data_IF_477604751963
#
_entry.id   IF_477604751963
#
_cell.length_a   1.000
_cell.length_b   1.000
_cell.length_c   1.000
_cell.angle_alpha   90.00
_cell.angle_beta   90.00
_cell.angle_gamma   90.00
#
_symmetry.space_group_name_H-M   'P 1'
#
loop_
_entity.id
_entity.type
_entity.pdbx_description
1 polymer ?
#
# COMPACT_ATOMS: atom_id res chain seq x y z
N UNK A 1 -48.89 -3.42 -13.47
CA UNK A 1 -49.61 -2.89 -12.27
C UNK A 1 -49.26 -3.48 -11.21
N UNK A 2 -48.40 -2.98 -10.52
CA UNK A 2 -47.76 -2.88 -8.92
C UNK A 2 -49.00 -2.40 -8.25
N UNK A 3 -49.40 -3.66 -7.13
CA UNK A 3 -50.02 -3.63 -6.27
C UNK A 3 -49.97 -3.01 -4.96
N UNK A 4 -50.23 -2.25 -4.20
CA UNK A 4 -49.44 -1.41 -2.85
C UNK A 4 -49.88 -2.89 -2.02
N UNK A 5 -48.80 -3.24 -0.93
CA UNK A 5 -48.84 -4.10 0.22
C UNK A 5 -47.68 -4.76 0.82
N UNK A 6 -46.26 -4.55 -0.15
CA UNK A 6 -45.54 -4.87 0.43
C UNK A 6 -44.37 -3.54 0.58
N UNK A 7 -43.90 -3.37 1.70
CA UNK A 7 -43.00 -2.08 1.81
C UNK A 7 -41.80 -2.07 0.72
N UNK A 8 -41.68 -0.45 0.25
CA UNK A 8 -40.78 -0.31 -0.68
C UNK A 8 -39.43 -0.98 -0.42
N UNK A 9 -38.82 -0.78 0.45
CA UNK A 9 -37.79 -1.31 0.61
C UNK A 9 -37.33 -3.15 0.41
N UNK A 10 -38.38 -3.79 1.18
CA UNK A 10 -38.21 -5.70 0.34
C UNK A 10 -38.02 -6.16 -1.16
N UNK A 11 -39.43 -5.20 -2.15
CA UNK A 11 -38.81 -5.31 -3.00
C UNK A 11 -37.65 -4.97 -3.52
N UNK A 12 -37.44 -3.93 -3.31
CA UNK A 12 -35.82 -3.06 -3.22
C UNK A 12 -34.57 -4.51 -3.10
N UNK A 13 -34.56 -4.75 -1.93
CA UNK A 13 -33.24 -6.00 -1.19
C UNK A 13 -34.10 -6.89 -2.21
N UNK A 14 -34.75 -7.80 -2.30
CA UNK A 14 -34.91 -9.02 -3.12
C UNK A 14 -34.46 -8.82 -4.55
N UNK A 15 -35.06 -7.69 -5.20
CA UNK A 15 -33.84 -7.29 -6.56
C UNK A 15 -33.12 -7.20 -6.90
N UNK A 16 -32.49 -6.23 -5.51
CA UNK A 16 -30.96 -6.41 -5.97
C UNK A 16 -30.00 -8.02 -5.56
N UNK A 17 -30.27 -8.76 -4.68
CA UNK A 17 -29.81 -9.95 -4.45
C UNK A 17 -30.29 -10.59 -6.54
N UNK A 18 -31.59 -10.53 -6.89
CA UNK A 18 -31.44 -11.68 -7.62
C UNK A 18 -30.46 -10.76 -8.98
N UNK A 19 -30.05 -9.53 -9.17
CA UNK A 19 -29.52 -8.57 -10.22
C UNK A 19 -28.10 -9.68 -9.90
N UNK A 20 -27.90 -9.51 -8.29
CA UNK A 20 -26.12 -10.00 -7.84
C UNK A 20 -25.73 -11.44 -8.91
N UNK A 21 -27.43 -12.30 -8.03
CA UNK A 21 -27.24 -13.46 -8.93
C UNK A 21 -26.60 -13.74 -10.05
N UNK A 22 -27.85 -13.10 -11.30
CA UNK A 22 -27.52 -12.93 -12.46
C UNK A 22 -25.89 -12.81 -13.10
N UNK A 23 -25.20 -11.37 -11.95
CA UNK A 23 -24.23 -10.99 -12.75
C UNK A 23 -23.18 -11.71 -12.12
N UNK A 24 -23.07 -12.16 -11.07
CA UNK A 24 -21.61 -12.44 -10.07
C UNK A 24 -20.69 -13.51 -10.61
N UNK A 25 -21.37 -14.45 -11.68
CA UNK A 25 -20.53 -15.36 -12.53
C UNK A 25 -20.60 -15.19 -14.06
N UNK A 26 -20.91 -14.02 -14.53
CA UNK A 26 -21.41 -13.90 -15.90
C UNK A 26 -20.98 -12.79 -16.72
N UNK A 27 -19.75 -12.23 -17.48
CA UNK A 27 -19.46 -11.26 -17.85
C UNK A 27 -20.63 -10.57 -19.06
N UNK A 28 -21.40 -11.29 -19.80
CA UNK A 28 -22.33 -10.76 -20.12
C UNK A 28 -23.80 -10.37 -19.58
N UNK A 29 -24.05 -10.82 -18.91
CA UNK A 29 -25.05 -10.36 -17.99
C UNK A 29 -24.54 -9.24 -17.06
N UNK A 30 -23.32 -9.17 -16.33
CA UNK A 30 -23.27 -8.06 -16.39
C UNK A 30 -22.71 -7.02 -17.47
N UNK A 31 -23.21 -6.92 -18.61
CA UNK A 31 -22.75 -5.82 -19.69
C UNK A 31 -24.05 -5.62 -19.84
N UNK A 32 -25.11 -6.78 -20.05
CA UNK A 32 -26.86 -6.71 -20.22
C UNK A 32 -27.54 -5.67 -19.07
N UNK A 33 -27.04 -5.78 -17.91
CA UNK A 33 -27.41 -5.43 -16.35
C UNK A 33 -27.40 -3.87 -16.67
N UNK A 34 -25.98 -3.51 -17.27
CA UNK A 34 -25.41 -2.03 -17.27
C UNK A 34 -26.27 -1.42 -18.57
N UNK A 35 -26.09 -2.25 -19.60
CA UNK A 35 -26.91 -1.44 -20.60
C UNK A 35 -28.77 -1.17 -20.89
N UNK A 36 -29.12 -2.08 -19.91
CA UNK A 36 -30.69 -2.30 -19.27
C UNK A 36 -30.74 -0.72 -18.48
N UNK A 37 -30.15 0.06 -18.32
CA UNK A 37 -30.22 0.92 -17.06
C UNK A 37 -30.26 0.82 -15.68
N UNK A 38 -29.19 -0.24 -15.07
CA UNK A 38 -29.40 -0.40 -14.14
C UNK A 38 -28.67 0.21 -13.06
N UNK A 39 -27.89 1.04 -13.16
CA UNK A 39 -26.73 1.86 -12.62
C UNK A 39 -27.82 3.12 -11.76
N UNK A 40 -28.66 3.95 -12.38
CA UNK A 40 -29.19 5.10 -12.06
C UNK A 40 -29.72 4.76 -11.10
N UNK A 41 -30.58 3.52 -11.08
CA UNK A 41 -31.60 3.43 -9.60
C UNK A 41 -30.45 2.84 -8.21
N UNK A 42 -29.58 1.94 -8.80
CA UNK A 42 -28.45 1.70 -8.32
C UNK A 42 -27.79 2.85 -7.17
N UNK A 43 -27.25 3.69 -8.18
CA UNK A 43 -26.83 5.29 -7.48
C UNK A 43 -27.47 5.74 -6.45
N UNK A 44 -28.90 5.68 -6.73
CA UNK A 44 -29.81 6.32 -6.24
C UNK A 44 -29.84 5.13 -4.52
N UNK A 45 -29.64 3.77 -4.54
CA UNK A 45 -29.77 3.27 -3.20
C UNK A 45 -28.56 3.37 -2.64
N UNK A 46 -27.09 3.72 -3.44
CA UNK A 46 -26.08 4.22 -2.38
C UNK A 46 -26.44 4.97 -1.78
N UNK A 47 -27.55 6.13 -1.69
CA UNK A 47 -27.69 7.19 -0.94
C UNK A 47 -28.75 6.70 0.01
N UNK A 48 -29.34 5.65 -0.06
CA UNK A 48 -30.37 5.41 0.89
C UNK A 48 -30.06 5.27 2.79
N UNK A 49 -30.63 5.66 3.02
CA UNK A 49 -30.75 5.58 4.96
C UNK A 49 -30.76 4.30 5.26
N UNK A 50 -31.44 3.47 4.33
CA UNK A 50 -31.36 1.89 4.66
C UNK A 50 -30.30 1.41 4.64
N UNK A 51 -29.54 0.70 5.46
CA UNK A 51 -28.51 0.68 5.82
C UNK A 51 -27.89 -0.97 4.60
N UNK A 52 -29.27 -1.60 4.74
CA UNK A 52 -28.90 -3.27 3.67
C UNK A 52 -28.92 -3.26 2.47
N UNK A 53 -30.10 -2.04 1.92
CA UNK A 53 -30.50 -1.42 0.80
C UNK A 53 -29.27 -1.03 -0.17
N UNK A 54 -28.47 -0.22 0.89
CA UNK A 54 -27.19 0.76 0.75
C UNK A 54 -25.80 -0.59 0.58
N UNK A 55 -26.26 -1.19 1.16
CA UNK A 55 -25.03 -2.79 1.33
C UNK A 55 -25.47 -3.35 -0.32
N UNK A 56 -26.32 -3.71 -0.33
CA UNK A 56 -26.78 -4.57 -1.81
C UNK A 56 -26.67 -3.77 -2.74
N UNK A 57 -26.57 -2.33 -2.66
CA UNK A 57 -26.38 -1.96 -4.38
C UNK A 57 -25.19 -1.44 -4.20
N UNK A 58 -23.94 -1.73 -3.25
CA UNK A 58 -22.90 -1.49 -3.08
C UNK A 58 -22.05 -2.62 -4.02
N UNK A 59 -22.41 -4.20 -2.89
CA UNK A 59 -22.37 -5.05 -3.50
C UNK A 59 -22.41 -5.20 -4.78
N UNK A 60 -23.59 -4.61 -5.64
CA UNK A 60 -24.27 -4.45 -7.18
C UNK A 60 -23.04 -3.81 -7.82
N UNK A 61 -22.78 -2.42 -7.58
CA UNK A 61 -22.49 -2.29 -8.12
C UNK A 61 -20.42 -2.53 -8.10
N UNK A 62 -20.07 -3.10 -7.05
CA UNK A 62 -18.88 -3.59 -7.09
C UNK A 62 -18.69 -5.03 -8.23
N UNK A 63 -19.91 -5.94 -8.37
CA UNK A 63 -20.22 -6.85 -9.10
C UNK A 63 -20.25 -6.48 -10.57
N UNK A 64 -20.92 -5.36 -10.93
CA UNK A 64 -20.40 -4.74 -12.07
C UNK A 64 -19.68 -4.07 -12.72
N UNK A 65 -18.55 -3.53 -11.71
CA UNK A 65 -17.16 -3.16 -11.83
C UNK A 65 -15.98 -3.65 -12.35
N UNK A 66 -16.58 -5.29 -11.93
CA UNK A 66 -15.87 -6.23 -11.98
C UNK A 66 -15.30 -6.03 -13.93
N UNK A 67 -16.26 -5.89 -14.99
CA UNK A 67 -16.67 -5.68 -15.81
C UNK A 67 -15.54 -4.98 -16.53
N UNK A 68 -14.41 -4.92 -17.66
CA UNK A 68 -14.22 -4.09 -17.82
C UNK A 68 -14.36 -3.43 -18.79
N UNK A 69 -15.54 -3.51 -19.88
CA UNK A 69 -16.91 -2.85 -20.20
C UNK A 69 -17.73 -2.10 -19.39
N UNK A 70 -18.14 -2.09 -18.44
CA UNK A 70 -18.70 -1.71 -17.53
C UNK A 70 -17.97 -0.36 -16.98
N UNK A 71 -16.66 -0.74 -16.26
CA UNK A 71 -15.74 0.32 -15.52
C UNK A 71 -16.15 1.79 -16.12
N UNK A 72 -15.84 2.12 -17.48
CA UNK A 72 -16.45 3.40 -18.55
C UNK A 72 -17.24 3.88 -17.73
N UNK A 73 -18.36 3.26 -18.01
CA UNK A 73 -19.75 3.63 -17.68
C UNK A 73 -20.05 3.99 -16.13
N UNK A 74 -19.69 3.00 -15.56
CA UNK A 74 -20.30 3.33 -14.28
C UNK A 74 -18.56 4.70 -13.63
N UNK A 75 -17.96 4.98 -14.00
CA UNK A 75 -17.23 5.86 -13.71
C UNK A 75 -17.47 7.04 -14.24
N UNK A 76 -18.08 7.15 -15.12
CA UNK A 76 -19.22 8.70 -15.64
C UNK A 76 -20.28 8.93 -15.61
N UNK A 77 -21.06 7.84 -14.27
CA UNK A 77 -22.08 7.88 -13.91
C UNK A 77 -22.24 8.32 -12.58
N UNK A 78 -21.05 9.08 -12.35
CA UNK A 78 -21.09 10.01 -10.90
C UNK A 78 -21.24 8.73 -9.53
N UNK A 79 -20.22 7.38 -9.86
CA UNK A 79 -20.63 6.60 -8.83
C UNK A 79 -19.45 6.47 -7.84
N UNK A 80 -18.39 7.02 -8.36
CA UNK A 80 -17.10 7.58 -7.09
C UNK A 80 -17.35 8.05 -6.11
N UNK A 81 -17.63 9.07 -6.22
CA UNK A 81 -17.99 10.09 -4.59
C UNK A 81 -18.67 9.05 -3.90
N UNK A 82 -20.22 8.53 -4.58
CA UNK A 82 -21.10 7.75 -3.85
C UNK A 82 -20.52 6.54 -3.04
N UNK A 83 -19.47 6.06 -3.99
CA UNK A 83 -18.40 4.91 -3.11
C UNK A 83 -18.08 5.56 -2.04
N UNK A 84 -17.47 6.57 -2.43
CA UNK A 84 -16.48 6.93 -1.13
C UNK A 84 -16.77 7.63 0.06
N UNK A 85 -18.22 8.42 -0.52
CA UNK A 85 -19.53 8.40 0.95
C UNK A 85 -20.03 7.16 1.64
N UNK A 86 -20.24 6.07 0.73
CA UNK A 86 -20.45 4.75 1.30
C UNK A 86 -19.10 3.60 2.33
N UNK A 87 -17.99 4.15 1.74
CA UNK A 87 -17.01 3.99 2.69
C UNK A 87 -16.37 4.82 4.24
N UNK A 88 -17.20 5.95 3.84
CA UNK A 88 -16.94 6.58 5.25
C UNK A 88 -18.51 6.41 6.25
N UNK A 89 -19.37 6.10 5.34
CA UNK A 89 -20.87 6.21 6.28
C UNK A 89 -21.38 4.68 6.47
N UNK A 90 -21.33 3.98 5.33
CA UNK A 90 -21.85 2.55 5.36
C UNK A 90 -21.74 2.01 6.37
N UNK A 91 -22.31 0.67 6.60
CA UNK A 91 -22.49 -0.46 7.37
C UNK A 91 -20.96 -1.03 7.25
N UNK A 92 -20.35 -2.60 7.87
CA UNK A 92 -19.03 -2.70 7.42
C UNK A 92 -18.76 -3.42 6.79
N UNK A 93 -19.74 -4.19 5.70
CA UNK A 93 -19.84 -4.90 4.78
C UNK A 93 -20.13 -4.01 3.58
N UNK A 94 -20.15 -2.84 3.30
CA UNK A 94 -20.67 -2.10 2.68
C UNK A 94 -19.66 -0.86 2.42
N UNK A 95 -18.69 -0.90 3.59
CA UNK A 95 -17.64 0.01 3.63
C UNK A 95 -16.54 -1.19 2.67
N UNK A 96 -16.36 -2.44 3.12
CA UNK A 96 -15.79 -3.58 1.92
C UNK A 96 -15.72 -3.64 0.61
N UNK A 97 -17.47 -3.59 0.35
CA UNK A 97 -17.67 -3.88 -1.08
C UNK A 97 -17.51 -2.51 -1.71
N UNK A 98 -17.54 -0.92 -1.28
CA UNK A 98 -16.96 0.28 -1.65
C UNK A 98 -15.66 -0.01 -1.95
N UNK A 99 -14.68 -0.25 -1.43
CA UNK A 99 -13.66 0.12 -1.82
C UNK A 99 -12.66 -1.40 -2.13
N UNK A 100 -13.27 -2.19 -2.69
CA UNK A 100 -13.44 -3.09 -4.02
C UNK A 100 -13.87 -2.69 -5.02
N UNK A 101 -14.80 -1.78 -5.08
CA UNK A 101 -15.34 -1.24 -6.31
C UNK A 101 -14.65 -0.21 -6.84
N UNK A 102 -13.63 0.49 -5.89
CA UNK A 102 -12.96 1.81 -6.14
C UNK A 102 -11.91 1.29 -6.50
N UNK A 103 -11.06 0.25 -6.17
CA UNK A 103 -10.17 -0.37 -6.70
C UNK A 103 -9.96 -1.05 -7.80
N UNK A 104 -11.29 -1.96 -8.62
CA UNK A 104 -11.78 -2.19 -9.52
C UNK A 104 -12.08 -0.74 -10.82
N UNK A 105 -12.47 0.29 -10.33
CA UNK A 105 -12.07 1.56 -11.20
C UNK A 105 -11.01 2.01 -11.21
N UNK A 106 -10.28 2.00 -10.18
CA UNK A 106 -8.81 2.98 -10.05
C UNK A 106 -8.14 2.16 -11.22
N UNK A 107 -8.48 0.67 -12.25
CA UNK A 107 -7.57 0.20 -13.11
C UNK A 107 -8.04 1.02 -14.29
N UNK A 108 -8.76 2.01 -14.60
CA UNK A 108 -8.42 2.97 -15.26
C UNK A 108 -7.82 4.05 -14.87
N UNK A 109 -6.50 4.60 -15.52
CA UNK A 109 -5.94 5.44 -15.35
C UNK A 109 -6.53 6.88 -14.28
N UNK A 110 -7.11 7.15 -15.84
CA UNK A 110 -8.16 8.98 -15.42
C UNK A 110 -8.67 8.89 -14.25
N UNK A 111 -9.53 6.98 -13.73
CA UNK A 111 -10.29 7.36 -12.60
C UNK A 111 -9.70 7.67 -11.18
N UNK A 112 -8.15 7.69 -11.28
CA UNK A 112 -7.44 7.70 -10.10
C UNK A 112 -7.37 9.75 -9.50
N UNK A 113 -7.17 10.48 -10.80
CA UNK A 113 -7.39 11.54 -10.41
C UNK A 113 -9.22 11.90 -9.44
N UNK A 114 -9.63 11.58 -9.82
CA UNK A 114 -11.29 11.40 -9.80
C UNK A 114 -11.39 10.79 -8.30
N UNK A 115 -11.12 9.73 -8.19
CA UNK A 115 -11.14 9.41 -6.76
C UNK A 115 -9.89 9.76 -5.67
N UNK A 116 -8.98 10.29 -6.13
CA UNK A 116 -8.28 11.18 -5.01
C UNK A 116 -8.84 12.61 -4.91
N UNK A 117 -9.75 13.17 -5.88
CA UNK A 117 -10.54 14.72 -6.15
C UNK A 117 -11.35 15.05 -4.92
N UNK A 118 -12.20 13.59 -4.45
CA UNK A 118 -12.83 13.25 -3.40
C UNK A 118 -12.46 12.49 -1.92
N UNK A 119 -11.06 12.79 -1.73
CA UNK A 119 -10.49 12.97 -0.56
C UNK A 119 -10.63 11.68 0.08
N UNK A 120 -10.21 10.44 -0.31
CA UNK A 120 -10.38 8.90 -0.45
C UNK A 120 -9.92 8.70 0.91
N UNK A 121 -8.64 9.19 1.33
CA UNK A 121 -7.44 8.88 2.07
C UNK A 121 -8.18 8.84 3.74
N UNK A 122 -8.58 9.47 4.74
CA UNK A 122 -9.27 9.13 5.74
C UNK A 122 -10.15 8.19 5.95
N UNK A 123 -10.96 7.89 4.93
CA UNK A 123 -12.14 6.80 5.38
C UNK A 123 -11.24 5.33 4.62
N UNK A 124 -10.48 5.70 3.64
CA UNK A 124 -9.62 4.67 3.40
C UNK A 124 -8.21 3.73 4.84
N UNK A 125 -8.01 4.71 5.28
CA UNK A 125 -7.37 4.32 6.58
C UNK A 125 -7.85 3.85 7.65
N UNK A 126 -8.93 4.71 8.22
CA UNK A 126 -10.13 4.48 8.99
C UNK A 126 -10.56 2.36 8.98
N UNK A 127 -10.62 2.41 7.55
CA UNK A 127 -11.31 1.06 7.13
C UNK A 127 -10.19 -0.04 7.08
N UNK A 128 -8.55 0.55 7.05
CA UNK A 128 -7.39 -0.74 7.50
C UNK A 128 -7.64 -0.93 8.86
N UNK A 129 -7.40 0.48 9.44
CA UNK A 129 -7.60 0.48 11.10
C UNK A 129 -8.47 -0.52 11.99
N UNK A 130 -9.78 -0.51 11.28
CA UNK A 130 -10.82 -1.51 11.46
C UNK A 130 -10.59 -2.89 11.41
N UNK A 131 -10.08 -2.95 10.38
CA UNK A 131 -9.74 -4.90 10.09
C UNK A 131 -8.80 -5.43 10.01
N UNK A 132 -9.03 -6.87 9.66
CA UNK A 132 -7.80 -7.89 9.65
C UNK A 132 -7.04 -7.60 8.24
N UNK A 133 -5.48 -7.29 8.95
CA UNK A 133 -4.77 -6.57 7.83
C UNK A 133 -4.02 -7.87 6.89
N UNK A 134 -4.39 -8.87 7.07
CA UNK A 134 -4.46 -10.01 5.92
C UNK A 134 -5.71 -10.36 5.45
N UNK A 135 -6.68 -9.81 5.48
CA UNK A 135 -7.98 -9.54 5.09
C UNK A 135 -7.88 -9.63 3.34
N UNK A 136 -8.41 -10.21 2.40
CA UNK A 136 -8.30 -9.32 0.97
C UNK A 136 -8.90 -8.09 0.47
N UNK A 137 -9.97 -7.50 2.01
CA UNK A 137 -10.37 -6.38 1.85
C UNK A 137 -9.09 -5.33 2.04
N UNK A 138 -8.49 -5.61 2.59
CA UNK A 138 -7.34 -4.82 3.38
C UNK A 138 -6.05 -4.90 2.13
N UNK A 139 -5.90 -5.69 1.21
CA UNK A 139 -4.81 -5.94 0.40
C UNK A 139 -5.71 -4.88 -1.11
N UNK A 140 -6.79 -5.10 -1.10
CA UNK A 140 -7.31 -4.28 -2.18
C UNK A 140 -7.16 -3.04 -2.14
N UNK A 141 -7.45 -2.36 -0.35
CA UNK A 141 -7.99 -0.80 -0.08
C UNK A 141 -6.00 -0.92 0.08
N UNK A 142 -4.81 -1.14 0.42
CA UNK A 142 -3.82 -1.19 0.12
C UNK A 142 -3.47 -0.62 -0.93
N UNK A 143 -3.42 -2.22 -1.90
CA UNK A 143 -3.38 -1.60 -3.77
C UNK A 143 -3.53 -0.52 -4.18
N UNK A 144 -5.48 0.08 -3.56
CA UNK A 144 -5.52 1.52 -3.93
C UNK A 144 -4.99 2.62 -3.45
N UNK A 145 -4.33 2.23 -1.93
CA UNK A 145 -3.15 3.36 -2.00
C UNK A 145 -1.90 3.39 -2.60
N UNK A 146 -1.32 2.35 -2.70
CA UNK A 146 -0.65 1.95 -3.26
C UNK A 146 -0.73 3.38 -5.00
N UNK A 147 -1.56 2.97 -5.78
CA UNK A 147 -1.47 3.23 -6.93
C UNK A 147 -2.38 4.76 -6.85
N UNK A 148 -2.46 5.38 -5.70
CA UNK A 148 -2.92 7.07 -5.62
C UNK A 148 -1.35 7.55 -5.32
N UNK A 149 -0.67 6.99 -4.28
CA UNK A 149 0.67 7.44 -4.14
C UNK A 149 1.06 7.90 -5.21
N UNK A 150 0.97 7.43 -6.31
CA UNK A 150 2.20 8.50 -7.64
C UNK A 150 1.61 9.92 -7.37
N UNK A 151 0.46 10.43 -6.81
CA UNK A 151 0.28 11.66 -7.10
C UNK A 151 0.51 12.48 -5.67
N UNK A 152 1.19 13.56 -5.66
CA UNK A 152 1.96 14.29 -4.31
C UNK A 152 0.71 14.68 -3.66
N UNK A 153 -0.58 15.11 -3.97
CA UNK A 153 -1.50 15.42 -2.89
C UNK A 153 -1.87 14.01 -2.42
N UNK A 154 -1.92 12.83 -2.97
CA UNK A 154 -2.23 11.47 -1.61
C UNK A 154 -0.96 11.53 -0.87
N UNK A 155 0.07 11.89 -1.12
CA UNK A 155 1.29 11.37 -0.42
C UNK A 155 1.01 12.78 0.67
N UNK A 156 0.64 13.42 0.51
CA UNK A 156 1.06 14.77 1.62
C UNK A 156 -0.90 14.47 2.57
N UNK A 157 -1.60 14.08 1.59
CA UNK A 157 -2.83 13.69 2.28
C UNK A 157 -2.52 12.15 3.66
N UNK A 158 -2.18 11.14 2.99
CA UNK A 158 -1.44 10.47 3.89
C UNK A 158 -0.46 10.62 5.08
N UNK A 159 0.84 11.63 4.81
CA UNK A 159 1.46 12.01 5.99
C UNK A 159 0.66 12.85 6.69
N UNK A 160 -0.35 13.81 6.44
CA UNK A 160 -1.23 14.45 7.61
C UNK A 160 -2.35 13.59 8.09
N UNK A 161 -2.84 12.12 7.79
CA UNK A 161 -3.71 11.85 8.27
C UNK A 161 -3.12 11.13 9.63
N UNK A 162 -3.97 10.93 10.57
CA UNK A 162 -3.18 10.42 11.83
C UNK A 162 -3.26 8.75 11.90
N UNK A 163 -1.69 8.71 11.98
CA UNK A 163 -1.39 7.05 11.93
C UNK A 163 -1.72 6.41 10.46
N UNK A 164 -1.50 7.63 9.37
CA UNK A 164 -1.63 6.92 7.87
C UNK A 164 -0.53 6.46 7.51
N UNK A 165 0.73 6.85 7.85
CA UNK A 165 2.12 5.81 7.41
C UNK A 165 2.37 4.71 8.58
N UNK A 166 1.71 5.02 9.62
CA UNK A 166 1.54 3.41 10.58
C UNK A 166 0.75 2.85 10.39
N UNK A 167 -0.46 2.78 9.78
CA UNK A 167 -1.29 1.54 9.13
C UNK A 167 -0.57 0.83 8.06
N UNK A 168 -0.11 1.90 7.12
CA UNK A 168 0.83 0.97 6.08
C UNK A 168 1.84 -0.30 6.53
N UNK A 169 2.94 0.40 7.49
CA UNK A 169 3.72 -0.16 8.59
C UNK A 169 2.39 -1.61 9.08
N UNK A 170 2.04 -1.48 9.73
CA UNK A 170 1.04 -2.53 9.99
C UNK A 170 0.67 -3.57 9.39
N UNK A 171 0.10 -3.05 8.28
CA UNK A 171 -0.48 -4.20 6.65
C UNK A 171 0.97 -4.66 6.32
N UNK A 172 2.15 -3.93 6.43
CA UNK A 172 3.73 -4.32 6.16
C UNK A 172 3.96 -5.37 7.00
N UNK A 173 3.38 -5.50 7.95
CA UNK A 173 3.57 -6.46 9.18
C UNK A 173 2.71 -7.62 9.26
N UNK A 174 1.93 -7.39 9.42
CA UNK A 174 0.63 -8.37 9.55
C UNK A 174 -0.03 -8.84 8.27
N UNK A 175 0.03 -8.11 7.32
CA UNK A 175 -0.78 -8.13 6.06
C UNK A 175 -0.47 -9.73 5.14
N UNK A 176 -1.94 -9.89 4.44
CA UNK A 176 -1.15 -11.20 3.52
C UNK A 176 0.03 -11.07 2.59
N UNK A 177 0.76 -11.44 1.85
CA UNK A 177 1.43 -11.84 0.96
C UNK A 177 1.38 -10.40 -0.30
N UNK A 178 0.01 -10.52 -0.70
CA UNK A 178 -0.51 -9.36 -1.74
C UNK A 178 -0.45 -7.71 -0.57
N UNK A 179 -0.78 -8.17 0.26
CA UNK A 179 -1.28 -6.79 0.74
C UNK A 179 0.00 -6.51 1.65
N UNK A 180 1.11 -7.07 2.25
CA UNK A 180 2.52 -6.42 2.65
C UNK A 180 3.32 -6.35 0.94
N UNK A 181 3.06 -7.33 0.24
CA UNK A 181 3.67 -6.08 -1.35
C UNK A 181 3.12 -5.10 -2.20
N UNK A 182 1.84 -4.96 -1.80
CA UNK A 182 1.26 -3.56 -2.06
C UNK A 182 1.89 -2.39 -0.67
N UNK A 183 1.99 -2.76 0.34
CA UNK A 183 2.56 -2.04 1.39
C UNK A 183 4.15 -1.43 1.35
N UNK A 184 4.41 -2.11 0.61
CA UNK A 184 6.51 -1.98 0.78
C UNK A 184 6.21 -1.44 -0.60
N UNK A 185 5.42 -1.71 -1.08
CA UNK A 185 5.67 -0.82 -2.83
C UNK A 185 4.96 0.81 -2.30
N UNK A 186 3.89 0.76 -1.00
CA UNK A 186 3.37 2.47 -1.24
C UNK A 186 4.63 3.18 -0.74
N UNK A 187 5.40 2.14 0.79
CA UNK A 187 6.34 3.05 0.70
C UNK A 187 7.24 3.64 0.36
N UNK A 188 7.69 2.26 -0.96
CA UNK A 188 8.96 2.79 -1.79
C UNK A 188 8.25 3.75 -2.76
N UNK A 189 6.92 3.95 -3.41
CA UNK A 189 6.85 5.00 -4.10
C UNK A 189 7.23 6.43 -3.40
N UNK A 190 6.90 6.59 -1.91
CA UNK A 190 7.17 7.58 -1.02
C UNK A 190 8.25 8.09 -1.41
N UNK A 191 9.47 7.25 -1.26
CA UNK A 191 10.93 7.41 -0.91
C UNK A 191 11.05 7.94 -2.31
N UNK A 192 10.92 7.32 -3.16
CA UNK A 192 11.33 7.36 -4.44
C UNK A 192 10.98 9.18 -5.28
N UNK A 193 9.92 9.05 -4.44
CA UNK A 193 8.91 10.80 -5.31
C UNK A 193 10.07 11.57 -4.21
N UNK A 194 10.44 11.22 -2.83
CA UNK A 194 11.23 12.50 -2.20
C UNK A 194 11.53 11.67 -1.08
N UNK A 195 13.00 10.94 -0.88
CA UNK A 195 13.49 10.64 0.13
C UNK A 195 13.35 11.58 1.29
N UNK A 196 14.48 12.43 1.25
CA UNK A 196 14.53 13.63 2.13
C UNK A 196 12.87 13.90 3.21
N UNK A 197 11.90 13.95 2.51
CA UNK A 197 10.73 14.05 3.10
C UNK A 197 9.90 13.16 3.69
N UNK A 198 10.03 12.27 2.70
CA UNK A 198 9.21 10.84 3.74
C UNK A 198 10.50 9.64 4.55
N UNK A 199 11.58 9.02 4.17
CA UNK A 199 12.37 8.79 5.46
C UNK A 199 12.37 8.64 6.53
N UNK A 200 12.34 9.65 7.03
CA UNK A 200 12.29 9.57 8.86
C UNK A 200 10.52 9.27 9.20
N UNK A 201 9.90 9.58 8.42
CA UNK A 201 8.36 9.48 8.74
C UNK A 201 8.19 7.90 8.63
N UNK A 202 8.59 7.02 7.67
CA UNK A 202 8.51 5.90 7.62
C UNK A 202 9.76 5.03 8.46
N UNK A 203 10.91 5.80 9.19
CA UNK A 203 11.72 4.95 10.00
C UNK A 203 11.07 4.99 11.58
N UNK A 204 10.41 6.38 11.86
CA UNK A 204 10.01 6.46 13.06
C UNK A 204 8.51 5.61 13.23
N UNK A 205 7.64 5.03 12.42
CA UNK A 205 6.37 4.27 12.33
C UNK A 205 7.12 2.90 12.30
N UNK A 206 8.93 2.90 12.32
CA UNK A 206 9.10 1.30 12.57
C UNK A 206 9.19 0.39 11.47
N UNK A 207 8.85 0.54 10.08
CA UNK A 207 9.10 -0.11 9.09
C UNK A 207 10.14 -0.94 8.99
N UNK A 208 11.60 -1.08 9.97
CA UNK A 208 12.60 -1.88 9.23
C UNK A 208 12.12 -3.71 9.70
N UNK A 209 11.67 -3.70 10.48
CA UNK A 209 12.17 -5.44 10.55
C UNK A 209 10.37 -6.03 9.49
N UNK A 210 9.88 -5.27 9.61
CA UNK A 210 8.64 -5.87 8.94
C UNK A 210 9.19 -6.08 6.96
N UNK A 211 10.07 -5.01 6.81
CA UNK A 211 10.78 -4.89 5.51
C UNK A 211 12.18 -6.07 5.52
N UNK A 212 12.90 -6.58 6.42
CA UNK A 212 13.77 -7.33 6.81
C UNK A 212 12.96 -8.72 6.69
N UNK A 213 12.01 -8.78 7.23
CA UNK A 213 11.32 -10.35 7.07
C UNK A 213 10.93 -10.62 5.68
N UNK A 214 10.15 -9.38 4.94
CA UNK A 214 9.30 -9.15 3.60
C UNK A 214 11.07 -9.60 3.24
N UNK A 215 11.87 -9.82 2.96
CA UNK A 215 13.52 -9.91 2.30
C UNK A 215 13.80 -11.42 2.53
N UNK A 216 13.11 -12.01 2.99
CA UNK A 216 13.51 -14.10 3.50
C UNK A 216 11.82 -14.12 2.81
N UNK A 217 10.61 -13.87 3.16
CA UNK A 217 9.61 -14.60 3.70
C UNK A 217 8.65 -13.83 2.22
N UNK A 218 9.14 -12.65 1.90
CA UNK A 218 8.19 -12.06 0.30
C UNK A 218 8.37 -12.79 -0.72
N UNK A 219 7.20 -12.47 -1.67
CA UNK A 219 6.96 -12.80 -3.11
C UNK A 219 8.20 -12.17 -3.76
N UNK A 220 8.53 -13.05 -5.11
CA UNK A 220 9.52 -12.13 -5.52
C UNK A 220 9.18 -10.53 -5.45
N UNK A 221 9.11 -10.03 -6.01
CA UNK A 221 8.30 -8.90 -6.44
C UNK A 221 8.52 -7.93 -4.94
N UNK A 222 7.67 -9.08 -3.61
CA UNK A 222 8.15 -7.91 -2.44
C UNK A 222 9.37 -7.58 -1.85
N UNK A 223 10.57 -9.30 -2.31
CA UNK A 223 11.27 -8.88 -1.94
C UNK A 223 12.57 -7.56 -2.49
N UNK A 224 12.18 -7.79 -4.23
CA UNK A 224 12.79 -6.52 -4.68
C UNK A 224 12.74 -5.33 -4.07
N UNK A 225 11.24 -4.90 -4.02
CA UNK A 225 10.87 -3.75 -3.74
C UNK A 225 11.44 -3.75 -2.11
N UNK A 226 11.30 -4.29 -1.23
CA UNK A 226 12.13 -4.16 -0.06
C UNK A 226 13.36 -3.82 -0.04
N UNK A 227 14.11 -4.53 -0.83
CA UNK A 227 15.36 -4.23 -0.81
C UNK A 227 15.63 -3.00 -1.25
N UNK A 228 15.20 -2.20 -2.42
CA UNK A 228 15.01 -0.94 -2.60
C UNK A 228 14.88 -0.13 -2.03
N UNK A 229 13.61 -0.35 -0.96
CA UNK A 229 13.74 0.48 0.03
C UNK A 229 14.28 0.55 1.32
N UNK A 230 14.81 -0.67 1.12
CA UNK A 230 15.80 -0.71 2.78
C UNK A 230 17.34 0.40 2.25
N UNK A 231 17.77 0.43 1.00
CA UNK A 231 18.65 1.39 0.65
C UNK A 231 18.56 2.41 0.74
N UNK A 232 17.07 2.88 0.45
CA UNK A 232 16.61 4.22 0.25
C UNK A 232 16.50 4.53 1.60
N UNK A 233 16.13 3.69 2.50
CA UNK A 233 16.53 4.47 3.98
C UNK A 233 17.52 4.19 4.97
N UNK A 234 18.47 3.15 4.27
CA UNK A 234 19.67 3.66 4.91
C UNK A 234 20.10 4.81 5.15
N UNK A 235 20.38 5.65 5.96
CA UNK A 235 21.31 6.78 6.44
C UNK A 235 22.76 6.59 4.86
N UNK A 236 22.69 7.39 3.72
CA UNK A 236 23.96 7.08 3.13
C UNK A 236 25.01 7.35 4.11
N UNK A 237 26.23 6.66 4.66
CA UNK A 237 27.13 6.82 5.51
C UNK A 237 28.05 7.44 4.57
N UNK A 238 27.58 7.14 2.86
CA UNK A 238 28.95 7.36 2.07
C UNK A 238 28.05 8.89 1.47
N UNK A 239 28.27 10.05 1.97
CA UNK A 239 28.98 11.00 1.03
C UNK A 239 30.64 10.00 0.91
N UNK A 240 30.89 9.00 0.23
CA UNK A 240 32.34 9.07 -0.26
C UNK A 240 32.35 10.48 -0.39
N UNK A 241 32.65 11.54 0.54
CA UNK A 241 33.48 12.56 0.28
C UNK A 241 34.67 11.22 -0.96
N UNK A 242 34.78 11.59 -2.05
CA UNK A 242 36.30 10.85 -2.63
C UNK A 242 37.06 10.29 -1.74
N UNK A 243 37.12 9.52 -0.86
CA UNK A 243 38.59 9.15 -0.09
C UNK A 243 39.68 9.58 -1.40
N UNK A 244 39.90 10.98 -1.83
CA UNK A 244 40.76 10.79 -2.15
C UNK A 244 42.08 10.21 -2.01
N UNK A 245 42.11 9.31 -3.12
CA UNK A 245 43.02 8.68 -3.87
C UNK A 245 44.05 8.87 -2.37
N UNK A 246 44.54 10.01 -1.97
CA UNK A 246 45.32 11.21 -1.14
C UNK A 246 44.83 10.09 0.54
N UNK A 247 43.84 9.81 0.73
CA UNK A 247 43.39 9.67 2.55
C UNK A 247 43.71 8.65 2.15
N UNK A 248 43.56 7.46 1.55
CA UNK A 248 44.07 5.72 1.36
C UNK A 248 45.07 5.62 1.55
N UNK A 249 45.82 6.36 0.87
CA UNK A 249 47.08 6.29 0.36
C UNK A 249 47.57 6.98 1.75
N UNK A 250 47.79 8.20 2.57
CA UNK A 250 48.02 9.00 3.64
C UNK A 250 47.40 7.53 4.88
N UNK A 251 46.68 6.95 4.78
CA UNK A 251 46.47 5.45 5.71
C UNK A 251 47.17 4.86 5.52
N UNK A 252 47.61 4.25 4.39
CA UNK A 252 48.50 3.25 4.07
C UNK A 252 50.11 3.66 4.12
N UNK A 253 50.23 4.75 3.79
CA UNK A 253 51.50 5.72 3.93
C UNK A 253 51.76 5.54 5.87
N UNK A 254 50.95 5.80 6.36
CA UNK A 254 51.16 6.30 7.90
C UNK A 254 51.36 4.39 8.66
N UNK A 255 50.64 3.44 8.66
CA UNK A 255 50.86 1.90 8.63
C UNK A 255 52.29 1.52 8.31
N UNK A 256 52.34 2.20 7.15
CA UNK A 256 53.37 1.67 6.78
C UNK A 256 55.02 1.96 7.43
N UNK A 257 54.67 3.66 7.35
CA UNK A 257 55.73 4.03 8.19
C UNK A 257 56.41 3.18 9.58
N UNK A 258 55.23 2.49 10.30
CA UNK A 258 55.61 1.84 11.56
C UNK A 258 55.79 0.16 11.09
N UNK A 259 55.97 0.05 10.01
CA UNK A 259 56.36 -1.31 9.94
C UNK A 259 58.04 -1.08 9.41
N UNK A 260 58.53 -2.49 9.61
CA UNK A 260 60.25 -2.32 9.24
C UNK A 260 60.01 -3.60 8.22
N UNK A 261 60.88 -3.21 7.52
CA UNK A 261 60.95 -4.38 5.81
C UNK A 261 60.84 -4.13 4.80
N UNK A 262 61.32 -5.18 3.71
CA UNK A 262 61.44 -4.75 2.30
C UNK A 262 59.56 -4.57 1.39
N UNK A 263 58.74 -5.16 2.49
CA UNK A 263 57.21 -5.15 1.75
C UNK A 263 56.25 -4.19 2.92
N UNK A 264 56.78 -3.23 2.75
CA UNK A 264 55.54 -1.85 4.51
C UNK A 264 54.45 -2.25 3.71
N UNK A 265 53.62 -1.97 2.33
CA UNK A 265 52.94 -2.16 1.75
C UNK A 265 51.91 -2.88 1.03
N UNK A 266 52.58 -3.83 1.09
CA UNK A 266 51.58 -5.21 1.81
C UNK A 266 51.20 -5.56 2.82
N UNK A 267 52.31 -5.42 3.75
CA UNK A 267 51.83 -6.08 4.95
C UNK A 267 51.25 -4.75 5.85
N UNK A 268 50.78 -2.96 5.19
CA UNK A 268 50.03 -2.07 5.69
C UNK A 268 48.46 -2.52 5.37
N UNK A 269 48.65 -3.06 3.98
CA UNK A 269 47.20 -3.29 3.86
C UNK A 269 46.61 -4.59 4.03
N UNK A 270 47.40 -4.97 4.55
CA UNK A 270 46.76 -6.57 5.19
C UNK A 270 46.02 -6.20 6.69
N UNK A 271 47.22 -5.35 7.67
CA UNK A 271 47.15 -5.18 8.81
C UNK A 271 45.63 -3.95 8.47
N UNK A 272 45.50 -3.35 7.65
CA UNK A 272 44.21 -2.62 7.57
C UNK A 272 42.81 -3.23 6.88
N UNK A 273 43.11 -4.55 6.58
CA UNK A 273 41.90 -5.47 6.06
C UNK A 273 41.65 -6.13 7.39
N UNK A 274 42.40 -6.82 7.76
CA UNK A 274 42.53 -7.43 9.45
C UNK A 274 42.13 -6.51 10.31
N UNK A 275 42.30 -5.28 10.37
CA UNK A 275 41.71 -4.45 11.78
C UNK A 275 40.07 -3.99 11.16
N UNK A 276 39.97 -4.01 10.22
CA UNK A 276 38.24 -3.69 9.68
C UNK A 276 37.47 -5.36 9.60
N UNK A 277 37.96 -6.19 9.33
CA UNK A 277 37.07 -7.57 10.08
C UNK A 277 37.50 -7.90 11.48
N UNK A 278 38.32 -7.25 12.11
CA UNK A 278 38.01 -7.32 13.70
C UNK A 278 37.12 -6.72 14.12
N UNK A 279 36.92 -5.35 13.61
CA UNK A 279 35.99 -3.89 14.19
C UNK A 279 34.28 -4.74 13.55
N UNK A 280 34.47 -5.61 12.44
CA UNK A 280 33.05 -5.75 12.31
C UNK A 280 32.75 -6.83 13.17
N UNK A 281 33.44 -8.21 13.56
CA UNK A 281 33.09 -8.99 14.06
C UNK A 281 33.11 -8.73 15.68
N UNK A 282 33.69 -7.51 16.19
CA UNK A 282 33.07 -7.28 17.26
C UNK A 282 32.04 -6.67 17.84
N UNK A 283 31.22 -5.65 16.21
CA UNK A 283 30.30 -5.00 16.16
C UNK A 283 28.92 -5.86 16.38
N UNK A 284 29.26 -6.92 15.27
CA UNK A 284 28.61 -8.32 15.69
C UNK A 284 28.02 -9.14 16.65
N UNK A 285 29.12 -9.00 17.44
CA UNK A 285 29.08 -9.84 19.04
C UNK A 285 28.16 -8.76 19.94
N UNK A 286 28.76 -7.34 19.73
CA UNK A 286 27.48 -6.71 20.05
C UNK A 286 26.38 -6.70 20.09
N UNK A 287 25.91 -6.21 18.97
CA UNK A 287 24.31 -6.77 18.05
C UNK A 287 23.85 -8.02 19.22
N UNK A 288 24.46 -9.37 18.86
CA UNK A 288 24.34 -10.94 19.22
C UNK A 288 23.79 -10.59 21.30
N UNK A 289 24.65 -9.71 21.52
CA UNK A 289 24.71 -9.80 23.06
C UNK A 289 23.56 -8.85 23.55
N UNK A 290 23.38 -8.18 22.71
CA UNK A 290 21.90 -7.32 22.68
C UNK A 290 20.57 -7.92 22.50
N UNK A 291 20.80 -9.07 20.99
CA UNK A 291 19.82 -9.78 21.01
C UNK A 291 19.25 -10.93 21.82
N UNK A 292 19.96 -11.57 23.27
CA UNK A 292 20.13 -12.31 23.45
C UNK A 292 19.70 -11.86 25.25
N UNK A 293 19.38 -10.72 25.20
CA UNK A 293 18.79 -10.09 26.82
C UNK A 293 17.09 -8.98 26.11
N UNK A 294 16.55 -9.16 24.99
CA UNK A 294 15.57 -8.85 24.70
C UNK A 294 14.59 -10.06 24.70
#
# INVERSE_FOLDING_TARGET
>A
MLRAGAAPTEAGEAALLALLNLAVRDERNKTKIVDAGALEPLLGYLQSSDLNLQEYATAAVLTLSASSTNKPIISSSGAIPLLVKVLKEGNPQAKNDAVMALYNLSTITDNLQAILAVQPIPPLIELLKGGKRSSKTADKCCALLESLLAFDQCRVALTSEEGGVLTIVEVLEEGSLQGREHAVGALLTMCESDRSKYRDLILNEGAIPGLLELTVHGTPKSRMKAHVLLDLLRNSPYSRSKLQPDTLENIVTNIASQIDGEDRGGKAKKMLAEMVKVSMEQSLRHLQRRASFA
#
